data_IF_764817743938
#
_entry.id   IF_764817743938
#
_cell.length_a   1.000
_cell.length_b   1.000
_cell.length_c   1.000
_cell.angle_alpha   90.00
_cell.angle_beta   90.00
_cell.angle_gamma   90.00
#
_symmetry.space_group_name_H-M   'P 1'
#
loop_
_entity.id
_entity.type
_entity.pdbx_description
1 polymer ?
#
# COMPACT_ATOMS: atom_id res chain seq x y z
N UNK A 1 3.16 67.65 55.88
CA UNK A 1 1.50 68.65 54.94
C UNK A 1 1.44 67.57 54.03
N UNK A 2 -0.10 67.55 53.94
CA UNK A 2 -1.35 68.04 52.90
C UNK A 2 -1.40 66.50 52.76
N UNK A 3 -2.43 65.88 53.38
CA UNK A 3 -3.95 65.64 52.07
C UNK A 3 -3.86 64.69 51.34
N UNK A 4 -4.47 63.18 51.66
CA UNK A 4 -5.76 62.73 51.33
C UNK A 4 -6.27 62.47 49.87
N UNK A 5 -7.51 61.49 49.79
CA UNK A 5 -7.40 60.56 49.49
C UNK A 5 -8.17 59.56 48.59
N UNK A 6 -8.59 58.58 48.68
CA UNK A 6 -10.04 58.49 47.53
C UNK A 6 -9.32 56.71 47.25
N UNK A 7 -10.47 55.81 46.81
CA UNK A 7 -11.72 55.46 47.66
C UNK A 7 -11.97 54.18 46.31
N UNK A 8 -12.56 53.24 46.88
CA UNK A 8 -13.31 51.95 46.20
C UNK A 8 -13.16 50.76 45.43
N UNK A 9 -13.53 49.70 44.82
CA UNK A 9 -14.10 48.77 46.11
C UNK A 9 -14.50 47.68 44.62
N UNK A 10 -14.05 46.76 45.49
CA UNK A 10 -14.73 45.06 45.33
C UNK A 10 -14.40 44.29 43.94
N UNK A 11 -14.00 43.46 44.14
CA UNK A 11 -14.87 41.61 44.42
C UNK A 11 -13.93 40.91 44.56
N UNK A 12 -13.76 39.73 45.33
CA UNK A 12 -15.02 38.71 45.15
C UNK A 12 -13.75 37.75 44.39
N UNK A 13 -14.31 36.02 44.70
CA UNK A 13 -13.78 35.15 44.68
C UNK A 13 -13.03 33.91 44.42
N UNK A 14 -12.29 33.47 45.39
CA UNK A 14 -11.83 31.49 45.33
C UNK A 14 -10.95 31.05 44.34
N UNK A 15 -10.07 30.43 44.92
CA UNK A 15 -9.58 29.02 44.67
C UNK A 15 -9.32 28.99 43.20
N UNK A 16 -7.89 28.65 43.72
CA UNK A 16 -7.05 27.29 43.12
C UNK A 16 -5.97 26.78 43.47
N UNK A 17 -6.09 25.93 43.95
CA UNK A 17 -4.85 25.15 44.59
C UNK A 17 -4.33 24.45 43.20
N UNK A 18 -3.62 24.92 42.47
CA UNK A 18 -2.89 24.64 41.55
C UNK A 18 -1.81 23.04 42.04
N UNK A 19 -1.78 21.66 42.40
CA UNK A 19 -0.87 20.70 42.07
C UNK A 19 0.53 21.52 40.38
N UNK A 20 1.50 21.42 41.28
CA UNK A 20 2.47 21.54 39.61
C UNK A 20 2.33 20.62 38.78
N UNK A 21 2.66 21.01 37.46
CA UNK A 21 3.02 20.54 35.96
C UNK A 21 3.87 19.31 36.66
N UNK A 22 3.27 18.12 36.19
CA UNK A 22 3.82 17.01 36.38
C UNK A 22 4.29 16.96 35.05
N UNK A 23 5.98 17.16 35.07
CA UNK A 23 6.93 16.83 33.72
C UNK A 23 6.56 15.29 32.87
N UNK A 24 6.14 15.62 31.80
CA UNK A 24 5.63 14.64 30.67
C UNK A 24 7.14 14.25 30.39
N UNK A 25 7.59 13.25 31.26
CA UNK A 25 8.53 12.10 31.06
C UNK A 25 8.18 11.41 29.83
N UNK A 26 9.07 11.61 28.62
CA UNK A 26 8.54 11.33 27.33
C UNK A 26 9.41 10.19 27.80
N UNK A 27 9.12 8.87 28.10
CA UNK A 27 9.00 7.16 28.50
C UNK A 27 8.81 6.87 26.71
N UNK A 28 10.18 6.55 26.11
CA UNK A 28 9.66 5.44 25.13
C UNK A 28 8.93 4.08 25.28
N UNK A 29 7.97 3.99 24.28
CA UNK A 29 7.15 2.84 24.97
C UNK A 29 8.20 1.43 25.18
N UNK A 30 8.21 0.91 25.89
CA UNK A 30 9.19 -0.63 26.16
C UNK A 30 8.46 -1.40 24.79
N UNK A 31 9.48 -2.01 24.34
CA UNK A 31 9.76 -2.61 22.61
C UNK A 31 8.69 -3.71 22.26
N UNK A 32 7.72 -4.49 23.31
CA UNK A 32 6.95 -5.13 23.57
C UNK A 32 5.85 -5.04 23.68
N UNK A 33 4.82 -3.93 24.28
CA UNK A 33 3.81 -3.73 23.95
C UNK A 33 3.26 -3.24 23.02
N UNK A 34 1.79 -4.27 22.71
CA UNK A 34 1.33 -3.62 21.21
C UNK A 34 0.44 -2.51 21.44
N UNK A 35 0.35 -1.45 20.71
CA UNK A 35 0.00 -0.11 20.89
C UNK A 35 -1.39 -0.89 21.09
N UNK A 36 -2.22 0.45 21.97
CA UNK A 36 -3.76 0.00 22.16
C UNK A 36 -4.27 0.38 20.90
N UNK A 37 -5.34 -0.93 21.00
CA UNK A 37 -6.07 -1.52 19.91
C UNK A 37 -7.13 -0.56 20.17
N UNK A 38 -7.27 0.70 20.25
CA UNK A 38 -8.30 1.94 19.60
C UNK A 38 -9.25 1.12 18.64
N UNK A 39 -10.47 0.48 18.70
CA UNK A 39 -11.57 -0.09 17.84
C UNK A 39 -11.41 1.68 16.73
N UNK A 40 -11.34 1.21 15.39
CA UNK A 40 -11.67 1.91 14.28
C UNK A 40 -13.10 1.63 14.01
N UNK A 41 -13.85 2.78 13.20
CA UNK A 41 -14.86 2.53 13.33
C UNK A 41 -15.09 3.15 11.42
N UNK A 42 -16.22 2.60 10.96
CA UNK A 42 -16.36 2.72 9.60
C UNK A 42 -18.05 3.81 9.52
N UNK A 43 -17.75 4.56 9.46
CA UNK A 43 -19.14 5.79 9.52
C UNK A 43 -19.20 6.22 7.95
N UNK A 44 -20.67 5.95 7.55
CA UNK A 44 -21.28 6.61 6.24
C UNK A 44 -21.96 8.37 6.87
N UNK A 45 -21.46 9.09 5.94
CA UNK A 45 -21.75 10.23 6.38
C UNK A 45 -22.61 11.06 4.75
N UNK A 46 -22.36 12.50 5.07
CA UNK A 46 -23.34 12.54 4.12
C UNK A 46 -22.55 12.93 2.97
N UNK A 47 -21.24 12.67 2.65
CA UNK A 47 -20.07 13.15 2.46
C UNK A 47 -19.54 12.13 1.72
N UNK A 48 -19.52 11.13 2.56
CA UNK A 48 -19.08 9.37 2.24
C UNK A 48 -18.59 8.94 3.50
N UNK A 49 -18.00 8.18 3.20
CA UNK A 49 -17.28 7.10 4.39
C UNK A 49 -15.79 7.66 5.03
N UNK A 50 -16.47 8.18 6.38
CA UNK A 50 -15.10 8.32 7.33
C UNK A 50 -14.77 7.13 8.26
N UNK A 51 -13.63 7.08 8.49
CA UNK A 51 -13.02 6.26 9.52
C UNK A 51 -12.79 7.48 10.69
N UNK A 52 -13.50 6.68 11.63
CA UNK A 52 -12.78 7.33 12.82
C UNK A 52 -12.68 6.49 14.51
N UNK A 53 -12.02 6.99 15.55
CA UNK A 53 -11.99 6.45 16.44
C UNK A 53 -12.68 6.41 17.68
N UNK A 54 -13.95 7.39 17.18
CA UNK A 54 -14.99 7.61 17.94
C UNK A 54 -16.40 7.25 17.15
N UNK A 55 -17.70 5.94 17.92
CA UNK A 55 -18.17 5.29 17.59
C UNK A 55 -19.30 7.07 16.91
N UNK A 56 -20.25 6.43 15.73
CA UNK A 56 -20.83 7.30 14.96
C UNK A 56 -22.40 6.40 15.08
N UNK A 57 -23.31 7.02 14.78
CA UNK A 57 -24.51 6.37 14.41
C UNK A 57 -24.51 5.25 13.62
N UNK A 58 -24.65 4.14 13.29
CA UNK A 58 -24.80 3.24 11.74
C UNK A 58 -23.04 2.79 11.78
N UNK A 59 -22.06 2.78 12.89
CA UNK A 59 -21.10 2.98 12.52
C UNK A 59 -20.46 1.32 12.38
N UNK A 60 -20.27 0.98 11.31
CA UNK A 60 -19.18 -0.76 11.67
C UNK A 60 -18.14 -0.75 11.60
N UNK A 61 -18.17 -0.90 12.98
CA UNK A 61 -16.36 -1.47 13.18
C UNK A 61 -15.94 -1.96 12.71
N UNK A 62 -14.84 -1.69 12.33
CA UNK A 62 -13.22 -2.32 11.79
C UNK A 62 -12.90 -3.65 12.78
N UNK A 63 -12.84 -4.98 12.43
CA UNK A 63 -12.14 -5.65 13.26
C UNK A 63 -10.08 -5.39 13.25
N UNK A 64 -10.05 -6.35 14.30
CA UNK A 64 -8.79 -6.11 14.64
C UNK A 64 -8.06 -7.03 13.75
N UNK A 65 -8.69 -7.79 12.75
CA UNK A 65 -8.56 -8.94 11.43
C UNK A 65 -7.26 -8.06 10.63
N UNK A 66 -6.19 -8.41 11.06
CA UNK A 66 -4.49 -8.51 9.94
C UNK A 66 -5.01 -8.47 8.88
N UNK A 67 -4.75 -7.70 7.43
CA UNK A 67 -5.35 -8.00 5.98
C UNK A 67 -4.24 -9.30 6.06
N UNK A 68 -5.25 -10.43 5.72
CA UNK A 68 -4.73 -11.94 5.85
C UNK A 68 -3.66 -12.25 5.04
N UNK A 69 -3.46 -11.31 3.62
CA UNK A 69 -3.39 -11.62 2.38
C UNK A 69 -2.10 -10.70 2.49
N UNK A 70 -0.96 -10.65 3.34
CA UNK A 70 0.29 -9.95 3.31
C UNK A 70 0.65 -10.66 1.61
N UNK A 71 0.39 -9.29 0.72
CA UNK A 71 1.18 -9.56 -0.97
C UNK A 71 2.72 -10.22 -0.18
N UNK A 72 2.98 -11.33 -0.67
CA UNK A 72 4.94 -11.63 -0.98
C UNK A 72 5.77 -10.62 -1.28
N UNK A 73 6.14 -10.16 0.09
CA UNK A 73 6.79 -9.25 -0.78
C UNK A 73 8.56 -9.17 -1.43
N UNK A 74 8.16 -10.83 -1.64
CA UNK A 74 9.59 -10.94 -2.51
C UNK A 74 8.87 -11.59 -3.71
N UNK A 75 7.52 -11.04 -4.03
CA UNK A 75 6.90 -12.13 -5.38
C UNK A 75 6.86 -11.08 -5.98
N UNK A 76 7.78 -11.37 -7.47
CA UNK A 76 7.71 -10.27 -8.44
C UNK A 76 6.17 -10.06 -8.54
N UNK A 77 5.89 -8.83 -9.17
CA UNK A 77 4.77 -7.95 -9.25
C UNK A 77 4.07 -8.56 -10.57
N UNK A 78 2.65 -8.69 -10.87
CA UNK A 78 2.34 -8.98 -12.03
C UNK A 78 2.75 -8.32 -13.16
N UNK A 79 3.29 -8.23 -14.28
CA UNK A 79 3.44 -7.50 -15.46
C UNK A 79 2.59 -7.40 -16.43
N UNK A 80 1.45 -8.45 -16.34
CA UNK A 80 0.36 -8.40 -17.46
C UNK A 80 -0.51 -7.28 -17.53
N UNK A 81 -0.67 -6.25 -16.97
CA UNK A 81 -1.54 -4.97 -17.51
C UNK A 81 -0.33 -4.23 -18.30
N UNK A 82 1.24 -4.27 -17.77
CA UNK A 82 2.05 -3.42 -18.53
C UNK A 82 2.02 -3.97 -19.90
N UNK A 83 2.63 -5.43 -20.18
CA UNK A 83 2.51 -5.87 -21.17
C UNK A 83 1.42 -5.35 -22.32
N UNK A 84 0.08 -5.62 -21.76
CA UNK A 84 -1.22 -5.20 -22.58
C UNK A 84 -0.93 -4.10 -22.94
N UNK A 85 -0.52 -2.74 -22.23
CA UNK A 85 -0.79 -1.22 -22.64
C UNK A 85 0.72 -1.23 -23.77
N UNK A 86 1.77 -1.68 -23.36
CA UNK A 86 2.42 -2.07 -24.46
C UNK A 86 2.45 -2.41 -26.08
N UNK A 87 1.91 -3.27 -25.72
CA UNK A 87 1.02 -4.33 -27.00
C UNK A 87 -0.01 -3.25 -27.87
N UNK A 88 -0.67 -2.71 -26.93
CA UNK A 88 -1.91 -1.83 -27.39
C UNK A 88 -1.67 -0.95 -28.11
N UNK A 89 0.05 0.03 -28.19
CA UNK A 89 0.84 0.83 -28.36
C UNK A 89 1.36 0.11 -29.98
N UNK A 90 1.00 -0.80 -30.08
CA UNK A 90 1.94 -1.50 -31.65
C UNK A 90 0.71 -1.37 -32.68
N UNK A 91 1.16 -1.54 -34.17
CA UNK A 91 0.32 -1.77 -35.24
C UNK A 91 -0.64 -2.91 -35.25
N UNK A 92 -1.54 -3.36 -35.83
CA UNK A 92 -2.74 -4.49 -36.09
C UNK A 92 -1.41 -5.44 -36.63
N UNK A 93 -0.52 -5.43 -37.51
CA UNK A 93 -0.14 -6.19 -38.06
C UNK A 93 1.51 -6.96 -37.02
N UNK A 94 1.84 -6.33 -36.53
CA UNK A 94 2.71 -6.36 -35.30
C UNK A 94 2.34 -7.24 -34.24
N UNK A 95 1.34 -6.60 -34.04
CA UNK A 95 0.60 -7.92 -32.18
C UNK A 95 -0.08 -9.00 -33.38
N UNK A 96 -0.43 -9.19 -34.18
CA UNK A 96 -0.62 -10.69 -34.87
C UNK A 96 1.16 -11.52 -34.53
N UNK A 97 2.07 -10.43 -35.22
CA UNK A 97 3.59 -11.41 -35.21
C UNK A 97 4.02 -11.56 -33.63
N UNK A 98 3.45 -10.36 -32.84
CA UNK A 98 4.14 -11.00 -31.57
C UNK A 98 2.97 -12.01 -30.87
N UNK A 99 2.34 -11.77 -31.23
CA UNK A 99 0.86 -13.55 -30.53
C UNK A 99 1.50 -14.66 -31.28
N UNK A 100 1.59 -14.72 -32.69
CA UNK A 100 2.49 -15.86 -33.09
C UNK A 100 4.02 -16.44 -32.44
N UNK A 101 4.75 -15.22 -32.13
CA UNK A 101 6.02 -15.56 -31.77
C UNK A 101 5.76 -16.01 -30.10
N UNK A 102 5.04 -15.53 -29.51
CA UNK A 102 4.62 -15.84 -27.73
C UNK A 102 4.62 -17.53 -28.42
N UNK A 103 3.51 -17.45 -28.88
CA UNK A 103 2.72 -19.12 -29.18
C UNK A 103 4.38 -20.15 -29.38
N UNK A 104 4.82 -19.49 -30.10
CA UNK A 104 6.03 -20.48 -30.59
C UNK A 104 7.31 -20.37 -29.45
N UNK A 105 7.49 -19.35 -29.12
CA UNK A 105 8.56 -19.83 -27.76
C UNK A 105 8.23 -20.31 -26.46
N UNK A 106 6.82 -19.99 -26.48
CA UNK A 106 6.25 -21.26 -25.09
C UNK A 106 5.65 -22.88 -25.54
N UNK A 107 5.59 -22.96 -27.03
CA UNK A 107 5.55 -24.19 -27.17
C UNK A 107 6.75 -24.92 -27.39
N UNK A 108 8.07 -24.11 -27.50
CA UNK A 108 9.45 -24.70 -27.78
C UNK A 108 10.13 -24.83 -26.57
N UNK A 109 9.63 -23.95 -25.25
CA UNK A 109 10.06 -23.76 -24.14
C UNK A 109 9.30 -25.16 -23.47
N UNK A 110 7.89 -25.54 -23.35
CA UNK A 110 7.31 -26.47 -23.01
C UNK A 110 7.76 -28.07 -23.44
N UNK A 111 7.94 -28.08 -24.75
CA UNK A 111 8.85 -28.88 -25.35
C UNK A 111 10.23 -29.24 -24.70
N UNK A 112 11.23 -28.36 -24.82
CA UNK A 112 12.10 -28.39 -23.61
C UNK A 112 12.45 -28.91 -22.93
N UNK A 113 11.33 -28.77 -21.84
CA UNK A 113 11.18 -29.25 -20.29
C UNK A 113 10.59 -30.62 -20.39
N UNK A 114 10.01 -30.58 -21.25
CA UNK A 114 9.17 -32.07 -21.47
C UNK A 114 9.90 -33.44 -22.03
N UNK A 115 11.14 -32.84 -22.98
CA UNK A 115 11.75 -33.87 -23.36
C UNK A 115 12.95 -34.64 -22.90
N UNK A 116 13.23 -34.29 -21.76
CA UNK A 116 13.21 -35.39 -20.50
C UNK A 116 15.15 -35.43 -20.72
N UNK A 117 15.64 -35.35 -21.71
CA UNK A 117 17.45 -35.02 -22.24
C UNK A 117 17.35 -33.38 -21.97
N UNK A 118 18.61 -33.06 -21.91
CA UNK A 118 19.13 -31.60 -21.68
C UNK A 118 19.07 -31.43 -23.39
N UNK A 119 18.59 -30.11 -23.23
CA UNK A 119 18.51 -29.20 -25.07
C UNK A 119 19.56 -29.04 -25.25
N UNK A 120 19.39 -29.51 -26.50
CA UNK A 120 20.41 -29.34 -27.92
C UNK A 120 21.04 -27.63 -27.72
N UNK A 121 22.31 -27.48 -27.96
CA UNK A 121 22.95 -26.27 -28.20
C UNK A 121 21.88 -25.19 -29.61
N UNK A 122 21.95 -25.98 -30.37
CA UNK A 122 20.79 -25.83 -31.42
C UNK A 122 19.48 -25.23 -31.36
N UNK A 123 19.03 -26.11 -30.30
CA UNK A 123 17.13 -25.80 -29.80
C UNK A 123 17.77 -24.72 -28.84
N UNK A 124 18.45 -24.31 -27.96
CA UNK A 124 18.59 -23.20 -27.36
C UNK A 124 18.85 -22.39 -28.11
N UNK A 125 19.78 -21.66 -29.40
CA UNK A 125 19.61 -20.85 -30.25
C UNK A 125 18.55 -20.87 -30.74
N UNK A 126 18.14 -21.62 -31.04
CA UNK A 126 16.85 -21.85 -32.04
C UNK A 126 16.00 -20.59 -31.15
N UNK A 127 15.95 -20.91 -30.01
CA UNK A 127 14.60 -20.55 -28.76
C UNK A 127 14.86 -18.68 -28.69
N UNK A 128 16.55 -18.94 -28.19
CA UNK A 128 16.89 -17.53 -28.44
C UNK A 128 16.92 -16.36 -29.63
N UNK A 129 16.93 -17.04 -30.49
CA UNK A 129 16.80 -16.10 -31.91
C UNK A 129 15.23 -15.98 -31.89
N UNK A 130 14.27 -16.91 -31.19
CA UNK A 130 13.02 -17.16 -31.23
C UNK A 130 12.75 -15.07 -30.26
N UNK A 131 13.29 -15.06 -29.42
CA UNK A 131 13.31 -14.21 -28.02
C UNK A 131 13.87 -13.11 -28.88
N UNK A 132 15.21 -12.79 -29.28
CA UNK A 132 15.51 -11.53 -29.75
C UNK A 132 14.79 -11.29 -31.00
N UNK A 133 13.71 -11.83 -31.54
CA UNK A 133 12.73 -11.27 -32.84
C UNK A 133 12.16 -10.39 -32.04
N UNK A 134 11.30 -11.53 -31.18
CA UNK A 134 10.36 -10.93 -29.96
C UNK A 134 10.34 -9.21 -29.42
N UNK A 135 11.89 -9.15 -29.29
CA UNK A 135 12.41 -8.21 -28.41
C UNK A 135 12.25 -6.73 -30.16
N UNK A 136 12.57 -6.85 -30.83
CA UNK A 136 12.77 -5.94 -31.46
C UNK A 136 11.34 -6.27 -32.23
N UNK A 137 10.92 -6.37 -31.93
CA UNK A 137 9.04 -6.11 -32.60
C UNK A 137 8.79 -5.53 -31.05
N UNK A 138 9.36 -5.29 -30.47
CA UNK A 138 8.92 -4.38 -28.77
C UNK A 138 8.02 -5.30 -28.19
N UNK A 139 8.00 -6.40 -28.39
CA UNK A 139 7.01 -6.92 -27.42
C UNK A 139 7.49 -7.68 -26.34
#
# INVERSE_FOLDING_TARGET
MHTLPRLLSIASIALLSAPPAGAQDGGYPAQNQPPPQNPVYRCAGATGLTYTHVPCAGAQQLGTGRVSKTFDRHAVPPQDRAHQMARAALDADTRQQCEALQGHIRADEVRMRNKGSMPTEAEEGDLAMLRVRYRELRC
#
